data_IF_520315913609
#
_entry.id   IF_520315913609
#
_cell.length_a   1.000
_cell.length_b   1.000
_cell.length_c   1.000
_cell.angle_alpha   90.00
_cell.angle_beta   90.00
_cell.angle_gamma   90.00
#
_symmetry.space_group_name_H-M   'P 1'
#
loop_
_entity.id
_entity.type
_entity.pdbx_description
1 polymer ?
#
# COMPACT_ATOMS: atom_id res chain seq x y z
N UNK A 1 16.21 16.58 21.12
CA UNK A 1 15.71 17.86 22.00
C UNK A 1 16.12 18.79 21.81
N UNK A 2 14.74 19.86 22.10
CA UNK A 2 15.32 21.42 21.85
C UNK A 2 14.20 21.73 23.23
N UNK A 3 15.25 22.10 24.16
CA UNK A 3 15.31 22.58 25.20
C UNK A 3 15.43 21.35 26.38
N UNK A 4 14.11 21.59 27.07
CA UNK A 4 13.82 19.84 27.84
C UNK A 4 12.91 19.06 27.40
N UNK A 5 12.49 19.24 25.78
CA UNK A 5 11.74 18.10 25.42
C UNK A 5 12.16 17.59 24.53
N UNK A 6 12.40 15.92 24.62
CA UNK A 6 12.61 14.55 23.45
C UNK A 6 11.45 14.45 22.57
N UNK A 7 12.47 14.57 21.72
CA UNK A 7 11.37 14.34 20.49
C UNK A 7 11.99 13.07 19.29
N UNK A 8 10.79 12.35 19.44
CA UNK A 8 11.48 10.72 18.79
C UNK A 8 11.40 10.98 17.27
N UNK A 9 12.37 11.09 16.37
CA UNK A 9 12.82 11.38 15.16
C UNK A 9 13.68 10.05 14.15
N UNK A 10 12.60 10.33 13.01
CA UNK A 10 13.67 8.78 11.98
C UNK A 10 14.26 10.25 11.78
N UNK A 11 15.28 10.04 11.84
CA UNK A 11 17.38 10.60 11.28
C UNK A 11 17.61 9.80 10.17
N UNK A 12 18.69 10.56 9.46
CA UNK A 12 19.51 9.76 8.83
C UNK A 12 20.68 11.06 8.14
N UNK A 13 21.81 10.40 8.24
CA UNK A 13 23.11 10.87 8.02
C UNK A 13 23.58 10.95 6.52
N UNK A 14 23.44 12.08 5.96
CA UNK A 14 23.51 11.95 4.24
C UNK A 14 24.71 12.86 3.99
N UNK A 15 25.08 12.82 3.00
CA UNK A 15 26.11 14.18 2.19
C UNK A 15 25.23 15.24 1.67
N UNK A 16 26.09 15.84 0.46
CA UNK A 16 25.65 17.07 0.00
C UNK A 16 24.99 17.06 -0.45
N UNK A 17 24.89 15.77 -1.36
CA UNK A 17 24.11 15.45 -2.57
C UNK A 17 22.85 14.97 -2.62
N UNK A 18 22.61 14.49 -1.16
CA UNK A 18 21.60 13.40 -1.29
C UNK A 18 20.41 14.21 -1.37
N UNK A 19 19.91 15.55 -1.08
CA UNK A 19 18.49 16.25 -1.67
C UNK A 19 18.43 16.06 -2.66
N UNK A 20 19.40 16.75 -3.61
CA UNK A 20 19.51 16.28 -5.45
C UNK A 20 19.35 15.01 -6.26
N UNK A 21 20.15 14.18 -5.44
CA UNK A 21 20.10 12.60 -5.45
C UNK A 21 18.36 12.16 -5.49
N UNK A 22 18.22 12.48 -4.92
CA UNK A 22 16.73 11.93 -4.04
C UNK A 22 15.60 12.79 -4.65
N UNK A 23 15.89 13.91 -4.96
CA UNK A 23 14.73 14.70 -6.02
C UNK A 23 13.89 15.28 -4.72
N UNK A 24 14.15 15.53 -3.66
CA UNK A 24 13.64 15.89 -2.25
C UNK A 24 13.92 18.02 -2.68
N UNK A 25 12.51 18.28 -2.29
CA UNK A 25 12.27 19.31 -2.62
C UNK A 25 12.70 20.21 -0.81
N UNK A 26 13.70 21.29 -1.45
CA UNK A 26 14.44 22.26 -0.07
C UNK A 26 13.45 23.52 -0.43
N UNK A 27 13.18 23.83 0.85
CA UNK A 27 12.36 24.54 0.73
C UNK A 27 13.29 25.84 1.76
N UNK A 28 14.53 25.68 2.68
CA UNK A 28 15.24 26.94 2.69
C UNK A 28 16.52 25.97 2.94
N UNK A 29 17.66 27.03 2.83
CA UNK A 29 18.64 26.40 2.75
C UNK A 29 19.58 25.87 1.64
N UNK A 30 20.69 25.94 1.78
CA UNK A 30 21.94 25.50 0.47
C UNK A 30 22.30 24.27 1.05
N UNK A 31 21.31 23.15 0.65
CA UNK A 31 22.30 21.46 1.33
C UNK A 31 23.53 20.94 0.43
N UNK A 32 24.13 21.85 -0.39
CA UNK A 32 25.36 21.26 -1.08
C UNK A 32 26.19 22.18 -0.32
N UNK A 33 26.41 23.10 0.05
CA UNK A 33 27.60 23.92 1.40
C UNK A 33 27.36 23.36 2.57
N UNK A 34 25.88 23.64 2.81
CA UNK A 34 25.55 23.45 4.75
C UNK A 34 26.05 21.91 4.88
N UNK A 35 25.55 20.72 4.12
CA UNK A 35 25.88 19.45 5.08
C UNK A 35 27.19 18.74 4.65
N UNK A 36 28.06 19.78 3.71
CA UNK A 36 29.52 19.29 3.88
C UNK A 36 30.09 19.97 4.68
N UNK A 37 29.82 20.59 5.65
CA UNK A 37 29.98 20.94 7.03
C UNK A 37 29.58 20.34 8.38
N UNK A 38 30.42 20.46 9.24
CA UNK A 38 30.16 19.66 10.47
C UNK A 38 28.92 20.65 11.46
N UNK A 39 28.26 19.67 12.15
CA UNK A 39 27.13 19.85 13.02
C UNK A 39 25.63 20.80 12.96
N UNK A 40 25.75 19.98 11.18
CA UNK A 40 24.43 20.60 10.68
C UNK A 40 23.15 20.08 10.12
N UNK A 41 21.98 20.21 10.69
CA UNK A 41 20.99 19.29 10.58
C UNK A 41 19.88 20.36 9.34
N UNK A 42 19.20 19.18 9.01
CA UNK A 42 17.87 19.87 8.04
C UNK A 42 16.75 18.85 8.53
N UNK A 43 15.56 19.85 8.66
CA UNK A 43 14.44 19.15 9.22
C UNK A 43 13.06 18.77 8.13
N UNK A 44 12.48 18.14 8.09
CA UNK A 44 11.63 18.45 7.18
C UNK A 44 10.45 19.25 8.11
N UNK A 45 9.42 20.22 7.45
CA UNK A 45 8.55 20.76 7.28
C UNK A 45 7.79 20.58 8.60
N UNK A 46 6.80 19.56 8.64
CA UNK A 46 6.16 18.90 9.75
C UNK A 46 7.21 18.97 10.93
N UNK A 47 8.20 18.58 11.13
CA UNK A 47 9.12 18.25 12.38
C UNK A 47 9.86 19.82 12.82
N UNK A 48 9.93 20.49 11.64
CA UNK A 48 10.16 22.49 12.12
C UNK A 48 9.18 22.69 12.21
N UNK A 49 8.16 22.69 12.31
CA UNK A 49 6.83 23.41 13.01
C UNK A 49 6.35 22.67 14.37
N UNK A 50 6.62 21.27 13.96
CA UNK A 50 6.65 20.60 15.88
C UNK A 50 7.30 20.75 17.01
N UNK A 51 8.76 20.93 16.69
CA UNK A 51 9.67 21.63 16.95
C UNK A 51 9.35 23.08 17.17
N UNK A 52 9.76 23.88 16.53
CA UNK A 52 9.38 25.49 16.51
C UNK A 52 7.99 26.43 16.52
N UNK A 53 7.29 25.79 16.50
CA UNK A 53 5.57 25.79 16.05
C UNK A 53 5.88 27.12 15.10
N UNK A 54 5.51 28.17 15.16
CA UNK A 54 5.54 29.23 14.14
C UNK A 54 6.78 30.25 13.88
N UNK A 55 7.38 29.68 14.81
CA UNK A 55 8.95 30.46 14.83
C UNK A 55 9.79 30.03 13.65
N UNK A 56 10.91 30.94 13.12
CA UNK A 56 12.09 30.38 12.05
C UNK A 56 12.81 29.61 12.48
N UNK A 57 13.23 28.52 12.24
CA UNK A 57 13.69 27.12 13.07
C UNK A 57 15.31 27.48 12.50
N UNK A 58 15.80 28.32 11.62
CA UNK A 58 17.13 28.45 11.03
C UNK A 58 17.50 29.19 11.85
N UNK A 59 19.14 28.41 11.94
CA UNK A 59 20.03 29.18 13.29
C UNK A 59 19.81 28.27 14.31
N UNK A 60 19.10 27.90 14.93
CA UNK A 60 18.70 27.26 15.82
C UNK A 60 19.36 26.19 16.20
N UNK A 61 19.48 25.84 17.69
CA UNK A 61 20.59 24.88 17.83
C UNK A 61 19.58 23.69 18.60
N UNK A 62 19.52 22.85 18.16
CA UNK A 62 19.06 20.98 18.73
C UNK A 62 20.07 20.49 19.21
N UNK A 63 20.09 19.72 20.52
CA UNK A 63 20.83 18.80 21.02
C UNK A 63 20.71 17.28 20.52
N UNK A 64 20.85 16.65 19.87
CA UNK A 64 20.86 14.78 19.31
C UNK A 64 22.20 14.14 20.63
N UNK A 65 20.90 13.38 21.14
CA UNK A 65 21.20 12.35 22.41
C UNK A 65 21.93 13.06 23.77
N UNK A 66 21.77 14.44 23.72
CA UNK A 66 22.51 15.35 24.49
C UNK A 66 23.91 15.38 24.90
N UNK A 67 24.59 15.27 23.42
CA UNK A 67 25.99 14.40 23.31
C UNK A 67 26.42 15.67 22.18
N UNK A 68 25.71 16.14 21.44
CA UNK A 68 25.89 16.60 20.10
C UNK A 68 25.27 17.93 19.74
N UNK A 69 25.60 18.98 19.31
CA UNK A 69 24.58 20.51 19.43
C UNK A 69 24.64 20.61 17.84
N UNK A 70 23.38 20.49 16.81
CA UNK A 70 23.22 20.39 15.48
C UNK A 70 22.57 22.17 15.27
N UNK A 71 23.00 22.32 14.64
CA UNK A 71 22.30 23.71 14.34
C UNK A 71 21.42 23.67 12.68
N UNK A 72 20.23 24.06 12.87
CA UNK A 72 19.53 24.14 11.78
C UNK A 72 19.56 24.99 10.65
N UNK A 73 20.32 24.49 9.41
CA UNK A 73 20.65 25.13 8.61
C UNK A 73 19.46 25.26 7.32
N UNK A 74 18.17 24.46 7.31
CA UNK A 74 16.84 24.22 6.46
C UNK A 74 16.23 23.71 6.45
N UNK A 75 15.65 23.63 5.71
CA UNK A 75 14.25 22.98 6.02
C UNK A 75 13.91 22.27 4.64
N UNK A 76 12.99 20.97 4.59
CA UNK A 76 12.70 20.58 3.14
C UNK A 76 11.28 20.15 2.89
N UNK A 77 10.58 19.63 1.80
CA UNK A 77 9.44 19.30 2.20
C UNK A 77 8.80 17.63 2.63
N UNK A 78 7.84 17.41 3.46
CA UNK A 78 7.77 16.40 4.11
C UNK A 78 8.06 15.37 2.56
N UNK A 79 8.41 14.51 3.45
CA UNK A 79 8.07 12.59 2.30
C UNK A 79 7.34 11.99 2.71
N UNK A 80 6.73 11.50 1.20
CA UNK A 80 5.37 10.88 1.45
C UNK A 80 5.74 9.84 2.76
N UNK A 81 4.39 9.40 3.50
CA UNK A 81 4.75 8.00 4.12
C UNK A 81 4.96 6.66 3.67
N UNK A 82 4.48 6.42 2.37
CA UNK A 82 4.77 5.03 1.70
C UNK A 82 6.49 5.09 0.70
N UNK A 83 7.48 6.42 1.25
CA UNK A 83 8.70 6.35 0.82
C UNK A 83 9.19 5.33 1.83
N UNK A 84 10.40 4.56 1.15
CA UNK A 84 11.18 3.69 1.82
C UNK A 84 12.31 4.55 3.05
N UNK A 85 13.13 5.57 2.10
CA UNK A 85 14.00 7.09 2.67
C UNK A 85 13.29 7.77 2.89
N UNK A 86 12.76 7.84 4.26
CA UNK A 86 11.69 8.91 4.67
C UNK A 86 12.69 10.01 6.23
N UNK A 87 13.50 10.14 6.26
CA UNK A 87 14.01 10.95 7.32
C UNK A 87 13.07 11.91 7.62
N UNK A 88 12.99 12.45 9.07
CA UNK A 88 12.37 13.74 9.41
C UNK A 88 13.41 15.07 9.80
N UNK A 89 14.97 14.28 9.86
CA UNK A 89 15.94 15.31 9.93
C UNK A 89 17.20 14.47 9.21
N UNK A 90 17.89 15.22 8.39
CA UNK A 90 19.25 15.06 7.85
C UNK A 90 20.05 15.90 8.25
N UNK A 91 21.17 14.96 9.29
CA UNK A 91 22.17 15.13 9.95
C UNK A 91 23.33 14.96 9.02
N UNK A 92 24.36 16.22 8.70
CA UNK A 92 25.50 16.11 7.94
C UNK A 92 26.42 14.92 8.30
N UNK A 93 27.18 14.33 7.33
CA UNK A 93 27.35 13.38 7.06
C UNK A 93 29.25 13.67 7.81
N UNK A 94 29.45 14.51 7.61
CA UNK A 94 30.90 14.93 8.46
C UNK A 94 30.48 15.35 9.63
N UNK A 95 29.73 15.64 10.42
CA UNK A 95 29.59 15.39 12.08
C UNK A 95 29.44 14.15 12.60
N UNK A 96 29.28 13.11 11.78
CA UNK A 96 29.26 11.66 12.00
C UNK A 96 30.71 10.81 11.79
N UNK A 97 31.43 10.96 10.81
CA UNK A 97 32.76 11.00 11.02
C UNK A 97 33.86 11.78 11.51
N UNK A 98 33.75 13.04 11.64
CA UNK A 98 34.87 13.24 12.53
C UNK A 98 34.26 13.07 14.37
N UNK A 99 33.39 12.22 14.81
CA UNK A 99 33.22 11.53 15.58
C UNK A 99 33.37 10.07 16.09
N UNK A 100 34.25 9.68 14.48
CA UNK A 100 34.17 8.11 14.38
C UNK A 100 33.32 6.92 15.01
N UNK A 101 31.55 7.58 14.23
CA UNK A 101 30.80 7.24 14.65
C UNK A 101 30.66 6.02 13.78
N UNK A 102 31.09 5.06 13.25
CA UNK A 102 31.01 3.95 11.92
C UNK A 102 32.11 3.65 11.62
N UNK A 103 31.81 2.40 10.81
CA UNK A 103 33.11 1.48 10.48
C UNK A 103 33.16 2.50 8.77
N UNK A 104 34.30 3.17 8.63
CA UNK A 104 34.86 3.71 7.44
C UNK A 104 35.49 2.61 6.63
N UNK A 105 35.66 1.38 6.55
CA UNK A 105 36.78 0.08 6.01
C UNK A 105 35.85 -0.26 5.49
N UNK A 106 36.72 -0.50 4.47
CA UNK A 106 36.07 -1.69 3.30
C UNK A 106 35.71 -2.77 3.63
N UNK A 107 36.18 -3.51 4.91
CA UNK A 107 35.95 -4.60 5.74
C UNK A 107 34.44 -4.73 6.39
N UNK A 108 34.09 -3.13 6.29
CA UNK A 108 33.01 -2.81 6.74
C UNK A 108 31.78 -3.91 7.60
N UNK A 109 30.84 -3.36 8.28
CA UNK A 109 29.75 -4.18 8.69
C UNK A 109 28.64 -3.16 8.63
N UNK A 110 28.52 -1.49 8.64
CA UNK A 110 28.09 -1.20 8.88
C UNK A 110 26.44 -0.54 7.53
N UNK A 111 25.43 -0.25 7.87
CA UNK A 111 24.34 -0.28 7.04
C UNK A 111 24.45 1.16 6.12
N UNK A 112 25.58 1.41 5.46
CA UNK A 112 25.71 2.53 4.11
C UNK A 112 24.35 1.96 3.26
N UNK A 113 23.70 3.39 2.82
CA UNK A 113 23.30 3.12 2.24
C UNK A 113 23.56 4.31 0.67
N UNK A 114 24.26 3.92 -0.41
CA UNK A 114 24.40 4.42 -1.68
C UNK A 114 23.51 4.68 -2.68
N UNK A 115 23.31 6.07 -2.98
CA UNK A 115 21.92 6.22 -4.61
C UNK A 115 22.58 6.79 -5.57
N UNK A 116 22.56 6.79 -6.30
CA UNK A 116 23.38 6.91 -7.63
C UNK A 116 22.00 7.36 -8.20
N UNK A 117 22.19 8.73 -9.06
CA UNK A 117 20.94 9.65 -9.71
C UNK A 117 22.03 8.98 -11.56
N UNK A 118 21.08 8.44 -12.09
CA UNK A 118 21.53 7.93 -13.41
C UNK A 118 21.07 9.03 -14.49
N UNK A 119 22.40 9.67 -15.60
CA UNK A 119 21.76 10.03 -16.28
C UNK A 119 21.11 9.78 -17.46
N UNK A 120 20.33 10.10 -18.24
CA UNK A 120 19.71 9.79 -19.45
C UNK A 120 20.18 9.34 -20.21
N UNK A 121 20.26 7.86 -20.61
CA UNK A 121 21.43 7.27 -21.34
C UNK A 121 21.53 6.25 -20.79
N UNK A 122 22.56 6.27 -19.46
CA UNK A 122 22.97 5.64 -19.02
C UNK A 122 22.88 4.01 -18.82
N UNK A 123 23.99 3.21 -19.22
CA UNK A 123 23.52 1.93 -19.25
C UNK A 123 24.38 1.16 -18.21
N UNK A 124 23.45 0.58 -17.24
CA UNK A 124 23.28 0.11 -16.01
C UNK A 124 24.43 -1.14 -16.00
N UNK A 125 24.50 -1.66 -16.90
CA UNK A 125 25.42 -2.97 -16.70
C UNK A 125 27.16 -2.47 -16.67
N UNK A 126 27.33 -0.97 -17.48
CA UNK A 126 28.38 -0.59 -17.09
C UNK A 126 28.95 -0.12 -15.71
N UNK A 127 28.07 0.65 -15.29
CA UNK A 127 28.00 1.03 -13.63
C UNK A 127 28.12 -0.08 -12.78
N UNK A 128 27.55 -1.18 -12.80
CA UNK A 128 27.57 -2.47 -12.16
C UNK A 128 29.20 -2.92 -12.53
N UNK A 129 29.60 -3.24 -13.65
CA UNK A 129 30.82 -3.30 -14.00
C UNK A 129 32.20 -2.41 -13.21
N UNK A 130 31.81 -1.26 -13.19
CA UNK A 130 32.78 -0.57 -12.13
C UNK A 130 32.88 -0.56 -11.20
N UNK A 131 31.52 -0.78 -10.30
CA UNK A 131 31.04 -0.87 -9.23
C UNK A 131 31.85 -2.18 -9.04
N UNK A 132 32.01 -3.28 -9.48
CA UNK A 132 33.04 -4.34 -9.42
C UNK A 132 34.42 -4.17 -9.34
N UNK A 133 34.57 -3.01 -10.31
CA UNK A 133 36.31 -3.05 -10.61
C UNK A 133 36.63 -2.57 -9.19
N UNK A 134 35.90 -1.56 -8.39
CA UNK A 134 35.88 -0.50 -7.71
C UNK A 134 36.08 -1.59 -6.15
N UNK A 135 35.21 -2.67 -6.04
CA UNK A 135 34.94 -3.28 -4.84
C UNK A 135 36.80 -4.26 -4.95
N UNK A 136 36.59 -4.99 -6.30
CA UNK A 136 38.02 -5.75 -6.26
C UNK A 136 38.98 -5.13 -6.12
N UNK A 137 39.30 -3.78 -6.31
CA UNK A 137 40.39 -2.65 -5.72
C UNK A 137 40.41 -2.16 -4.34
N UNK A 138 39.87 -2.01 -3.85
CA UNK A 138 39.70 -1.51 -2.64
C UNK A 138 39.48 -2.69 -1.43
N UNK A 139 38.80 -3.73 -1.90
CA UNK A 139 38.53 -4.50 -0.91
C UNK A 139 39.70 -5.55 -0.55
N UNK A 140 40.17 -6.20 0.32
CA UNK A 140 41.19 -6.96 0.62
C UNK A 140 40.81 -7.82 0.13
N UNK A 141 41.71 -8.59 -0.56
CA UNK A 141 41.45 -10.19 -1.17
C UNK A 141 41.53 -11.35 -0.53
N UNK A 142 41.89 -11.45 0.53
CA UNK A 142 41.51 -12.17 1.51
C UNK A 142 39.97 -12.39 2.04
N UNK A 143 39.32 -11.11 1.96
CA UNK A 143 38.21 -11.28 2.18
C UNK A 143 36.76 -11.78 1.51
N UNK A 144 37.35 -11.49 0.50
CA UNK A 144 36.58 -11.81 -1.12
C UNK A 144 36.68 -13.50 -1.21
N UNK A 145 37.81 -13.94 -0.79
CA UNK A 145 37.76 -15.06 -0.52
C UNK A 145 36.43 -16.21 0.13
N UNK A 146 36.63 -15.51 1.38
CA UNK A 146 35.77 -16.18 2.53
C UNK A 146 34.21 -15.50 2.30
N UNK A 147 34.06 -14.09 1.72
CA UNK A 147 32.37 -13.58 1.38
C UNK A 147 32.63 -12.85 0.66
N UNK A 148 32.20 -14.20 -0.73
CA UNK A 148 31.78 -13.15 -1.87
C UNK A 148 30.86 -12.09 -1.91
N UNK A 149 31.28 -10.96 -1.86
CA UNK A 149 30.69 -9.89 -1.67
C UNK A 149 30.72 -9.13 -2.82
N UNK A 150 29.16 -9.03 -3.86
CA UNK A 150 28.95 -8.25 -5.23
C UNK A 150 28.12 -7.09 -4.46
N UNK A 151 28.47 -6.35 -5.43
CA UNK A 151 27.17 -5.03 -5.28
C UNK A 151 26.84 -4.74 -6.35
N UNK A 152 25.08 -4.44 -6.48
CA UNK A 152 24.79 -4.15 -8.08
C UNK A 152 23.56 -3.08 -7.91
N UNK A 153 23.58 -2.51 -8.71
CA UNK A 153 22.35 -1.29 -8.91
C UNK A 153 21.42 -1.60 -9.08
N UNK A 154 20.11 -1.03 -8.71
CA UNK A 154 19.05 -1.60 -8.42
C UNK A 154 18.11 -0.66 -8.35
N UNK A 155 17.03 -0.14 -9.34
CA UNK A 155 15.84 0.98 -8.89
C UNK A 155 15.52 0.64 -7.34
N UNK A 156 14.91 1.89 -7.24
CA UNK A 156 14.91 2.05 -5.53
C UNK A 156 12.95 1.67 -5.80
N UNK A 157 12.44 1.93 -6.80
CA UNK A 157 11.28 1.42 -6.45
C UNK A 157 11.07 -0.47 -6.67
N UNK A 158 12.12 -0.79 -6.93
CA UNK A 158 12.13 -2.50 -6.78
C UNK A 158 12.67 -3.12 -5.72
N UNK A 159 13.88 -2.10 -4.94
CA UNK A 159 14.34 -2.59 -3.70
C UNK A 159 12.96 -2.14 -2.83
N UNK A 160 12.24 -1.58 -3.09
CA UNK A 160 10.89 -1.68 -2.21
C UNK A 160 9.79 -2.81 -2.39
N UNK A 161 9.74 -2.94 -3.38
CA UNK A 161 8.96 -3.60 -4.23
C UNK A 161 9.49 -5.15 -3.41
N UNK A 162 10.95 -5.55 -3.49
CA UNK A 162 11.11 -6.71 -3.78
C UNK A 162 11.65 -7.21 -1.78
N UNK A 163 11.30 -6.27 -0.98
CA UNK A 163 11.28 -6.12 0.22
C UNK A 163 10.89 -7.35 0.73
N UNK A 164 11.09 -8.54 1.34
CA UNK A 164 10.43 -9.39 2.25
C UNK A 164 8.95 -9.55 3.06
N UNK A 165 9.13 -8.23 3.81
CA UNK A 165 8.44 -7.61 4.60
C UNK A 165 6.79 -7.13 3.99
N UNK A 166 7.69 -6.11 2.54
CA UNK A 166 6.33 -5.25 2.15
C UNK A 166 5.99 -6.20 1.18
N UNK A 167 6.36 -7.36 0.54
CA UNK A 167 5.84 -8.54 -0.37
C UNK A 167 5.18 -9.57 0.36
N UNK A 168 5.32 -9.80 2.00
CA UNK A 168 4.33 -10.63 3.05
C UNK A 168 3.31 -10.12 3.07
N UNK A 169 3.03 -8.33 3.28
CA UNK A 169 2.06 -7.68 3.98
C UNK A 169 1.53 -7.53 2.50
N UNK A 170 1.80 -6.88 1.70
CA UNK A 170 0.96 -7.23 0.28
C UNK A 170 0.23 -8.61 -0.02
N UNK A 171 0.79 -10.14 -0.07
CA UNK A 171 -0.05 -11.34 -0.15
C UNK A 171 -0.78 -11.41 0.91
N UNK A 172 -0.71 -11.09 1.98
CA UNK A 172 -1.22 -11.28 3.14
C UNK A 172 -2.77 -9.81 3.14
N UNK A 173 -2.59 -8.95 2.52
CA UNK A 173 -3.76 -8.09 2.62
C UNK A 173 -4.27 -8.73 1.29
N UNK A 174 -3.46 -9.20 -0.12
CA UNK A 174 -4.31 -9.39 -1.03
C UNK A 174 -5.16 -10.75 -1.04
N UNK A 175 -5.23 -11.54 -0.15
CA UNK A 175 -5.81 -12.61 0.49
C UNK A 175 -6.75 -12.76 1.24
N UNK A 176 -6.65 -11.31 2.14
CA UNK A 176 -8.13 -11.18 2.80
C UNK A 176 -8.45 -9.83 2.51
N UNK A 177 -8.34 -9.50 1.17
CA UNK A 177 -9.22 -8.96 0.50
C UNK A 177 -9.87 -9.71 -0.93
N UNK A 178 -9.48 -10.92 -1.19
CA UNK A 178 -10.20 -12.11 -1.88
C UNK A 178 -11.51 -12.58 -0.90
N UNK A 179 -10.26 -12.93 0.13
CA UNK A 179 -11.43 -13.83 1.42
C UNK A 179 -12.46 -12.98 1.12
N UNK A 180 -12.50 -11.58 1.47
CA UNK A 180 -13.79 -11.18 2.37
C UNK A 180 -14.59 -10.57 0.79
N UNK A 181 -13.81 -11.01 -0.48
CA UNK A 181 -14.92 -10.48 -1.68
C UNK A 181 -15.63 -11.67 -1.82
N UNK A 182 -14.93 -13.16 -1.45
CA UNK A 182 -15.55 -14.04 -1.66
C UNK A 182 -17.02 -14.43 -1.04
N UNK A 183 -16.70 -13.90 0.43
CA UNK A 183 -17.80 -14.42 1.21
C UNK A 183 -18.88 -13.51 1.25
N UNK A 184 -18.70 -12.30 0.93
CA UNK A 184 -20.03 -10.90 0.03
C UNK A 184 -20.09 -11.62 -0.56
N UNK A 185 -19.77 -12.05 -1.92
CA UNK A 185 -20.53 -12.64 -3.37
C UNK A 185 -21.00 -14.10 -2.75
N UNK A 186 -20.76 -14.83 -1.74
CA UNK A 186 -21.56 -15.88 -1.32
C UNK A 186 -22.63 -15.43 -0.48
N UNK A 187 -22.39 -14.67 0.27
CA UNK A 187 -23.93 -13.95 1.01
C UNK A 187 -25.16 -13.56 0.22
N UNK A 188 -24.55 -12.62 -0.82
CA UNK A 188 -25.08 -12.56 -1.52
C UNK A 188 -26.12 -13.47 -2.47
N UNK A 189 -25.38 -14.44 -2.94
CA UNK A 189 -25.91 -15.75 -3.61
C UNK A 189 -26.76 -16.52 -2.87
N UNK A 190 -26.60 -16.67 -1.61
CA UNK A 190 -27.80 -17.29 -0.25
C UNK A 190 -28.41 -16.58 -0.56
N UNK A 191 -28.88 -15.31 -0.56
CA UNK A 191 -29.88 -14.41 -0.25
C UNK A 191 -30.97 -14.56 -1.67
N UNK A 192 -30.19 -14.52 -3.09
CA UNK A 192 -30.58 -14.54 -3.99
C UNK A 192 -31.31 -15.83 -4.03
N UNK A 193 -30.92 -17.20 -3.81
CA UNK A 193 -31.17 -18.59 -3.76
C UNK A 193 -32.33 -18.80 -2.95
N UNK A 194 -32.08 -18.22 -1.17
CA UNK A 194 -33.24 -17.87 -0.45
C UNK A 194 -34.57 -17.87 -1.02
N UNK A 195 -34.26 -16.74 -1.66
CA UNK A 195 -35.80 -15.67 -2.15
C UNK A 195 -36.48 -16.58 -3.71
N UNK A 196 -35.80 -17.65 -4.29
CA UNK A 196 -36.53 -18.08 -5.35
C UNK A 196 -37.69 -18.99 -5.17
N UNK A 197 -37.98 -19.14 -3.76
CA UNK A 197 -39.42 -19.89 -3.88
C UNK A 197 -40.50 -18.59 -3.70
N UNK A 198 -40.02 -17.17 -3.54
CA UNK A 198 -40.94 -16.02 -3.46
C UNK A 198 -40.96 -15.60 -5.04
N UNK A 199 -39.68 -15.60 -5.59
CA UNK A 199 -39.38 -14.79 -6.94
C UNK A 199 -40.17 -15.60 -8.03
N UNK A 200 -40.10 -17.01 -7.98
CA UNK A 200 -40.62 -18.02 -8.59
C UNK A 200 -42.35 -17.67 -9.58
N UNK A 201 -43.06 -17.65 -8.55
CA UNK A 201 -44.15 -17.18 -8.54
C UNK A 201 -44.24 -15.48 -9.46
N UNK A 202 -43.61 -15.34 -9.61
CA UNK A 202 -43.59 -13.44 -10.33
C UNK A 202 -42.46 -13.89 -11.87
N UNK A 203 -41.60 -14.87 -12.06
CA UNK A 203 -41.11 -15.55 -12.99
C UNK A 203 -42.26 -16.30 -13.90
N UNK A 204 -43.00 -17.08 -13.20
CA UNK A 204 -43.90 -18.04 -14.09
C UNK A 204 -44.91 -16.74 -14.40
N UNK A 205 -45.29 -15.85 -13.79
CA UNK A 205 -46.62 -14.96 -14.08
C UNK A 205 -46.16 -14.60 -15.64
N UNK A 206 -44.49 -13.54 -15.38
CA UNK A 206 -43.83 -12.70 -16.55
C UNK A 206 -43.94 -13.85 -17.77
N UNK A 207 -43.69 -15.24 -17.41
CA UNK A 207 -43.10 -16.34 -18.40
C UNK A 207 -44.16 -16.84 -19.30
N UNK A 208 -45.29 -16.92 -18.66
CA UNK A 208 -47.18 -17.15 -19.02
C UNK A 208 -47.32 -16.08 -20.11
N UNK A 209 -47.07 -14.79 -19.74
CA UNK A 209 -47.05 -13.37 -20.60
C UNK A 209 -45.74 -13.47 -21.38
N UNK A 210 -45.72 -14.44 -22.40
CA UNK A 210 -44.76 -14.40 -23.53
C UNK A 210 -43.41 -13.97 -22.94
N UNK A 211 -42.96 -13.91 -21.48
CA UNK A 211 -41.43 -12.89 -21.46
C UNK A 211 -40.38 -14.52 -21.46
N UNK A 212 -39.34 -14.43 -22.52
CA UNK A 212 -37.91 -15.24 -22.72
C UNK A 212 -37.27 -15.28 -21.72
N UNK A 213 -36.54 -16.13 -21.45
CA UNK A 213 -35.23 -16.52 -20.65
C UNK A 213 -34.48 -15.29 -20.62
N UNK A 214 -34.26 -14.34 -21.38
CA UNK A 214 -33.29 -13.35 -21.72
C UNK A 214 -33.97 -12.20 -20.86
N UNK A 215 -35.28 -11.86 -21.04
CA UNK A 215 -35.94 -11.03 -20.49
C UNK A 215 -36.31 -11.17 -19.29
N UNK A 216 -36.26 -12.27 -18.10
CA UNK A 216 -35.92 -13.06 -16.77
C UNK A 216 -34.36 -12.15 -16.42
N UNK A 217 -34.00 -13.08 -17.30
CA UNK A 217 -32.24 -12.46 -16.96
C UNK A 217 -31.87 -11.02 -16.92
N UNK A 218 -32.48 -10.07 -18.01
CA UNK A 218 -32.53 -8.98 -17.89
C UNK A 218 -33.07 -8.22 -16.51
N UNK A 219 -34.27 -8.70 -15.94
CA UNK A 219 -35.07 -8.28 -15.14
C UNK A 219 -33.78 -8.20 -13.85
N UNK A 220 -33.20 -9.11 -13.42
CA UNK A 220 -32.23 -9.51 -12.45
C UNK A 220 -31.14 -9.09 -12.21
N UNK A 221 -30.50 -8.74 -14.06
CA UNK A 221 -29.46 -7.69 -13.92
C UNK A 221 -29.76 -6.39 -13.66
N UNK A 222 -30.92 -5.41 -13.47
CA UNK A 222 -31.10 -4.50 -13.55
C UNK A 222 -31.56 -4.51 -12.28
N UNK A 223 -31.76 -5.26 -11.23
CA UNK A 223 -32.39 -5.39 -9.71
C UNK A 223 -30.89 -5.04 -9.29
N UNK A 224 -29.46 -6.38 -9.62
CA UNK A 224 -28.20 -6.39 -9.42
C UNK A 224 -27.43 -4.80 -9.63
N UNK A 225 -27.94 -4.32 -10.58
CA UNK A 225 -27.00 -2.80 -11.02
C UNK A 225 -27.44 -1.84 -10.58
N UNK A 226 -28.86 -1.85 -9.43
CA UNK A 226 -29.51 -0.87 -9.14
C UNK A 226 -29.08 -1.04 -7.23
N UNK A 227 -28.62 -1.97 -7.24
CA UNK A 227 -28.51 -2.33 -5.49
C UNK A 227 -26.90 -1.93 -5.62
N UNK A 228 -25.59 -2.38 -6.49
CA UNK A 228 -24.51 -2.06 -6.77
C UNK A 228 -24.16 -0.63 -6.74
N UNK A 229 -25.17 0.35 -7.43
CA UNK A 229 -25.08 1.51 -7.96
C UNK A 229 -25.33 2.00 -6.22
N UNK A 230 -26.53 1.45 -5.65
CA UNK A 230 -26.54 2.13 -4.25
C UNK A 230 -25.59 1.75 -3.26
N UNK A 231 -24.54 1.00 -3.45
CA UNK A 231 -23.67 0.12 -2.43
C UNK A 231 -22.93 0.95 -2.88
N UNK A 232 -22.13 1.30 -4.27
CA UNK A 232 -21.34 2.57 -4.34
C UNK A 232 -21.09 4.21 -4.15
N UNK A 233 -22.68 4.37 -4.13
CA UNK A 233 -22.90 5.75 -3.81
C UNK A 233 -22.63 6.01 -2.17
N UNK A 234 -23.37 4.59 -1.08
CA UNK A 234 -23.05 4.27 0.58
C UNK A 234 -21.74 4.80 0.70
N UNK A 235 -20.55 4.06 -0.49
CA UNK A 235 -19.29 3.57 -0.17
C UNK A 235 -18.85 5.20 -0.23
N UNK A 236 -19.19 5.93 -1.47
CA UNK A 236 -18.37 6.98 -1.87
C UNK A 236 -18.60 8.13 -0.44
N UNK A 237 -20.22 7.88 0.16
CA UNK A 237 -20.60 8.66 1.42
C UNK A 237 -19.53 8.62 2.80
N UNK A 238 -19.64 7.11 2.31
CA UNK A 238 -18.57 6.80 3.69
C UNK A 238 -16.89 7.21 3.32
N UNK A 239 -16.39 7.14 2.48
CA UNK A 239 -14.86 7.67 2.06
C UNK A 239 -14.94 9.33 2.23
N UNK A 240 -15.60 9.95 1.37
CA UNK A 240 -15.97 11.43 1.85
C UNK A 240 -15.66 11.66 3.34
N UNK A 241 -16.66 11.31 4.13
CA UNK A 241 -16.78 11.35 5.79
C UNK A 241 -15.83 10.72 6.79
N UNK A 242 -14.96 10.03 5.80
CA UNK A 242 -13.51 9.68 6.81
C UNK A 242 -12.69 9.40 6.40
N UNK A 243 -12.44 10.36 5.32
CA UNK A 243 -11.04 10.68 4.24
C UNK A 243 -9.95 10.75 5.32
N UNK A 244 -9.60 11.93 6.05
CA UNK A 244 -8.67 11.87 6.99
C UNK A 244 -8.64 10.37 7.78
N UNK A 245 -9.35 9.72 8.78
CA UNK A 245 -9.19 8.56 9.32
C UNK A 245 -8.63 7.62 8.10
N UNK A 246 -9.27 7.52 6.87
CA UNK A 246 -8.35 6.52 5.86
C UNK A 246 -7.16 6.79 5.76
N UNK A 247 -7.17 8.33 5.25
CA UNK A 247 -5.75 8.30 4.64
C UNK A 247 -4.49 8.24 5.68
N UNK A 248 -5.02 8.87 7.24
CA UNK A 248 -4.27 8.49 8.24
C UNK A 248 -3.81 6.75 8.44
N UNK A 249 -4.68 6.58 8.77
CA UNK A 249 -4.16 4.52 8.48
C UNK A 249 -3.55 3.66 7.54
N UNK A 250 -3.98 4.22 6.41
CA UNK A 250 -3.40 3.30 4.98
C UNK A 250 -2.46 4.18 4.92
N UNK A 251 -2.09 5.55 5.33
CA UNK A 251 -0.78 6.46 4.60
C UNK A 251 -0.43 6.94 3.44
N UNK A 252 -2.05 7.05 2.78
CA UNK A 252 -1.87 7.09 0.98
C UNK A 252 -3.69 7.93 0.93
N UNK A 253 -3.24 8.82 0.15
CA UNK A 253 -4.12 9.76 -0.40
C UNK A 253 -5.32 9.09 -0.59
N UNK A 254 -6.54 9.55 -0.56
CA UNK A 254 -7.88 8.75 -1.17
C UNK A 254 -7.89 8.32 -2.94
N UNK A 255 -7.47 9.96 -3.45
CA UNK A 255 -7.13 10.02 -4.42
C UNK A 255 -6.82 9.26 -5.50
N UNK A 256 -5.16 8.86 -4.98
CA UNK A 256 -4.26 7.86 -5.55
C UNK A 256 -5.07 6.08 -5.80
N UNK A 257 -6.10 6.10 -5.20
CA UNK A 257 -6.40 4.65 -5.41
C UNK A 257 -7.59 4.85 -6.77
N UNK A 258 -8.24 6.23 -7.15
CA UNK A 258 -9.20 6.40 -8.37
C UNK A 258 -7.81 6.83 -9.77
N UNK A 259 -6.57 7.10 -9.02
CA UNK A 259 -5.70 6.94 -10.75
C UNK A 259 -5.91 6.16 -11.54
N UNK A 260 -5.87 6.96 -12.61
CA UNK A 260 -6.04 5.78 -13.70
C UNK A 260 -4.80 4.87 -14.06
N UNK A 261 -3.76 4.21 -13.32
CA UNK A 261 -3.05 3.01 -13.49
C UNK A 261 -3.59 1.91 -12.16
N UNK A 262 -4.80 2.40 -11.30
CA UNK A 262 -5.17 1.89 -10.25
C UNK A 262 -6.56 1.34 -10.30
N UNK A 263 -7.32 1.76 -11.10
CA UNK A 263 -8.91 1.90 -10.94
C UNK A 263 -9.39 0.98 -11.59
N UNK A 264 -9.06 0.09 -12.35
CA UNK A 264 -9.13 -1.17 -12.89
C UNK A 264 -9.63 -2.41 -11.67
N UNK A 265 -8.57 -2.14 -10.45
CA UNK A 265 -8.97 -2.92 -9.21
C UNK A 265 -10.51 -2.63 -9.03
N UNK A 266 -11.26 -1.52 -8.31
CA UNK A 266 -12.09 -1.25 -7.47
C UNK A 266 -13.39 -1.61 -9.08
N UNK A 267 -12.77 -1.48 -10.24
CA UNK A 267 -13.87 -1.43 -11.47
C UNK A 267 -13.82 -3.65 -11.39
N UNK A 268 -13.10 -3.86 -11.52
CA UNK A 268 -12.79 -5.05 -11.25
C UNK A 268 -13.60 -6.14 -10.37
N UNK A 269 -13.35 -5.49 -8.96
CA UNK A 269 -14.33 -5.84 -8.12
C UNK A 269 -15.89 -5.76 -7.98
N UNK A 270 -16.12 -4.39 -8.93
CA UNK A 270 -17.79 -4.43 -9.17
C UNK A 270 -18.13 -5.26 -10.27
N UNK A 271 -17.49 -5.56 -11.31
CA UNK A 271 -17.84 -6.79 -12.23
C UNK A 271 -17.37 -8.07 -11.56
N UNK A 272 -16.63 -8.51 -10.79
CA UNK A 272 -16.91 -9.65 -10.21
C UNK A 272 -18.25 -9.60 -9.36
N UNK A 273 -18.32 -8.49 -8.80
CA UNK A 273 -20.07 -8.81 -7.78
C UNK A 273 -21.09 -8.95 -8.58
N UNK A 274 -21.20 -7.97 -9.84
CA UNK A 274 -22.48 -7.90 -10.99
C UNK A 274 -22.75 -9.53 -11.30
N UNK A 275 -21.19 -9.99 -11.65
CA UNK A 275 -20.92 -11.09 -12.43
C UNK A 275 -21.77 -12.39 -10.91
N UNK A 276 -21.14 -12.56 -10.56
CA UNK A 276 -21.13 -13.44 -9.30
C UNK A 276 -22.98 -12.86 -8.26
N UNK A 277 -23.22 -11.98 -7.91
CA UNK A 277 -24.47 -11.39 -7.77
C UNK A 277 -25.65 -11.74 -8.61
N UNK A 278 -25.22 -11.14 -10.33
CA UNK A 278 -27.08 -11.04 -11.01
C UNK A 278 -26.38 -11.88 -11.80
N UNK A 279 -25.62 -12.39 -12.84
CA UNK A 279 -25.33 -13.56 -13.99
C UNK A 279 -25.71 -14.89 -13.61
N UNK A 280 -24.96 -15.06 -12.40
CA UNK A 280 -25.66 -16.87 -11.77
C UNK A 280 -26.76 -16.74 -11.08
N UNK A 281 -27.09 -16.24 -10.64
CA UNK A 281 -28.31 -16.33 -9.88
C UNK A 281 -29.78 -15.73 -11.16
N UNK A 282 -29.19 -15.31 -12.17
CA UNK A 282 -30.25 -15.00 -13.13
C UNK A 282 -30.58 -15.49 -13.85
N UNK A 283 -29.53 -16.03 -14.13
CA UNK A 283 -29.53 -17.59 -15.22
C UNK A 283 -29.99 -18.68 -14.82
N UNK A 284 -29.92 -18.96 -12.87
CA UNK A 284 -30.99 -19.77 -12.64
C UNK A 284 -32.47 -19.97 -12.62
N UNK A 285 -32.70 -18.48 -12.49
CA UNK A 285 -33.68 -18.06 -12.16
C UNK A 285 -34.90 -18.33 -13.56
N UNK A 286 -34.15 -18.02 -14.46
CA UNK A 286 -34.52 -18.11 -16.25
C UNK A 286 -34.38 -19.29 -16.81
N UNK A 287 -34.34 -20.04 -15.99
CA UNK A 287 -34.26 -21.88 -16.54
C UNK A 287 -35.47 -21.91 -15.52
N UNK A 288 -36.08 -21.78 -14.57
CA UNK A 288 -37.10 -22.23 -14.27
C UNK A 288 -38.36 -22.63 -15.10
N UNK A 289 -38.49 -24.14 -15.05
CA UNK A 289 -39.85 -23.98 -16.03
C UNK A 289 -41.11 -23.38 -15.31
N UNK A 290 -41.50 -23.14 -16.54
CA UNK A 290 -43.28 -22.71 -16.05
C UNK A 290 -44.08 -23.92 -15.14
N UNK A 291 -44.05 -24.75 -15.40
CA UNK A 291 -44.71 -26.38 -14.78
C UNK A 291 -44.59 -26.52 -13.15
N UNK A 292 -43.52 -25.69 -12.89
CA UNK A 292 -42.71 -26.48 -12.03
C UNK A 292 -43.20 -25.01 -10.40
N UNK A 293 -43.27 -24.02 -11.42
CA UNK A 293 -43.86 -22.53 -10.52
C UNK A 293 -45.32 -22.81 -9.71
N UNK A 294 -46.30 -23.98 -10.82
CA UNK A 294 -47.58 -23.69 -9.96
C UNK A 294 -47.83 -25.01 -9.33
N UNK A 295 -46.69 -26.20 -9.21
CA UNK A 295 -46.68 -26.85 -8.80
C UNK A 295 -45.60 -26.68 -7.72
N UNK A 296 -46.08 -26.20 -5.90
CA UNK A 296 -45.40 -25.51 -5.10
C UNK A 296 -43.78 -25.91 -5.37
N UNK A 297 -43.34 -24.93 -5.67
CA UNK A 297 -41.41 -25.13 -5.85
C UNK A 297 -40.68 -25.34 -4.40
N UNK A 298 -41.02 -26.64 -4.47
CA UNK A 298 -39.74 -27.30 -3.76
C UNK A 298 -38.72 -27.98 -3.92
N UNK A 299 -37.65 -26.29 -3.45
CA UNK A 299 -36.59 -26.72 -3.46
C UNK A 299 -36.18 -28.11 -3.67
N UNK A 300 -35.93 -29.16 -4.56
CA UNK A 300 -34.90 -30.48 -4.30
C UNK A 300 -34.05 -30.51 -3.33
N UNK A 301 -34.44 -31.89 -2.96
CA UNK A 301 -33.96 -32.35 -1.69
C UNK A 301 -32.18 -32.07 -1.46
N UNK A 302 -31.62 -31.21 -2.47
CA UNK A 302 -30.10 -30.97 -1.96
C UNK A 302 -29.74 -29.66 -1.08
N UNK A 303 -29.77 -29.57 0.39
CA UNK A 303 -29.42 -28.85 0.70
C UNK A 303 -28.32 -27.81 0.61
N UNK A 304 -28.34 -26.80 -0.49
CA UNK A 304 -27.35 -26.12 -0.74
C UNK A 304 -26.78 -24.95 0.16
N UNK A 305 -27.79 -24.87 0.83
CA UNK A 305 -27.53 -23.73 1.91
C UNK A 305 -26.57 -23.95 2.90
N UNK A 306 -26.43 -25.15 3.46
CA UNK A 306 -25.93 -25.71 4.52
C UNK A 306 -24.34 -25.86 4.08
N UNK A 307 -24.09 -26.23 3.37
CA UNK A 307 -22.80 -26.33 2.48
C UNK A 307 -22.02 -24.97 2.44
N UNK A 308 -23.07 -23.59 1.47
CA UNK A 308 -22.75 -22.54 1.56
C UNK A 308 -22.37 -21.60 3.19
N UNK A 309 -23.39 -22.25 3.99
CA UNK A 309 -23.18 -21.57 5.21
C UNK A 309 -22.06 -21.69 6.00
N UNK A 310 -21.65 -22.74 6.06
CA UNK A 310 -20.30 -23.69 5.96
C UNK A 310 -18.84 -23.05 6.02
N UNK A 311 -18.96 -23.03 4.50
CA UNK A 311 -17.70 -22.64 3.71
C UNK A 311 -17.83 -20.52 4.36
N UNK A 312 -18.77 -20.13 4.32
CA UNK A 312 -19.10 -18.65 5.01
C UNK A 312 -18.29 -18.92 6.54
N UNK A 313 -18.88 -19.57 7.59
CA UNK A 313 -18.45 -19.83 8.75
C UNK A 313 -17.18 -19.87 8.84
N UNK A 314 -16.63 -21.00 7.66
CA UNK A 314 -14.76 -21.09 7.41
C UNK A 314 -14.32 -20.23 6.98
N UNK A 315 -14.15 -19.24 6.33
CA UNK A 315 -13.72 -18.14 5.65
C UNK A 315 -13.43 -16.85 6.61
N UNK A 316 -15.11 -16.71 7.54
CA UNK A 316 -14.73 -15.96 8.54
C UNK A 316 -13.67 -16.17 10.02
N UNK A 317 -13.71 -17.63 10.06
CA UNK A 317 -12.48 -17.94 10.97
C UNK A 317 -11.33 -18.03 11.07
N UNK A 318 -11.00 -18.15 9.32
CA UNK A 318 -9.67 -17.84 8.75
C UNK A 318 -8.92 -16.20 8.62
N UNK A 319 -10.38 -15.67 8.54
CA UNK A 319 -9.84 -14.06 8.79
C UNK A 319 -9.64 -13.82 9.87
N UNK A 320 -10.30 -14.44 10.74
CA UNK A 320 -9.86 -14.09 11.94
C UNK A 320 -9.07 -14.48 13.10
N UNK A 321 -8.40 -15.89 12.70
CA UNK A 321 -7.00 -16.41 12.28
C UNK A 321 -6.04 -16.07 11.84
N UNK A 322 -6.56 -15.45 10.88
CA UNK A 322 -5.34 -14.54 9.98
C UNK A 322 -4.86 -13.13 10.82
N UNK A 323 -5.49 -12.56 10.65
CA UNK A 323 -5.78 -11.30 11.88
C UNK A 323 -5.01 -11.84 13.33
N UNK A 324 -5.28 -12.54 13.83
CA UNK A 324 -4.60 -12.68 14.83
C UNK A 324 -3.28 -13.09 14.91
N UNK A 325 -2.29 -13.71 13.77
CA UNK A 325 -1.56 -14.10 13.57
C UNK A 325 -0.56 -12.73 13.39
N UNK A 326 -1.06 -11.63 12.31
CA UNK A 326 -0.26 -10.26 12.10
C UNK A 326 -0.29 -9.25 12.96
N UNK A 327 -1.67 -9.24 13.80
CA UNK A 327 -0.75 -8.56 15.13
C UNK A 327 -0.21 -9.04 16.40
#
# INVERSE_FOLDING_TARGET
YHGSVRFEVRKLAADSLFFQTMGIEVLSGTPVKDLAQKDVVYLSDRLARKMFDTENPIGKVISYSKEIELTVKGTYADIPENATVRPEAVISLPSIWSRKWGNYSWRGGDSWLAFIRFRPGADKSVVNARIDAMIQKYRPAEDQKVVGYTAFVKPIRDVYRDNKDVRRMRNIMTILGITILFIASLNYVLISVSSLSYRAKAVGVHKCNGAGNMTILSMFLWETAIIILFALILMGLILLNFQDFFEDTAAVKLSALFSLDRIWVPLLTVAVLFVVGGVLPGRLFARIPVTQVFRRYTEGKKGWKRPLLFIQFAGVAFICGLMYVVM
#
